data_IF_295920580518
#
_entry.id   IF_295920580518
#
_cell.length_a   1.000
_cell.length_b   1.000
_cell.length_c   1.000
_cell.angle_alpha   90.00
_cell.angle_beta   90.00
_cell.angle_gamma   90.00
#
_symmetry.space_group_name_H-M   'P 1'
#
loop_
_entity.id
_entity.type
_entity.pdbx_description
1 polymer ?
#
# COMPACT_ATOMS: atom_id res chain seq x y z
N UNK A 1 -47.11 -57.04 -33.26
CA UNK A 1 -46.11 -57.11 -34.20
C UNK A 1 -45.10 -57.76 -33.72
N UNK A 2 -44.42 -59.33 -34.19
CA UNK A 2 -43.65 -59.83 -33.56
C UNK A 2 -42.11 -59.21 -32.59
N UNK A 3 -41.48 -59.86 -31.51
CA UNK A 3 -40.35 -59.40 -31.24
C UNK A 3 -39.70 -60.86 -31.61
N UNK A 4 -37.92 -60.92 -32.13
CA UNK A 4 -37.44 -61.65 -31.70
C UNK A 4 -35.88 -61.81 -30.80
N UNK A 5 -36.25 -62.52 -30.08
CA UNK A 5 -34.78 -63.05 -29.32
C UNK A 5 -33.92 -63.70 -29.50
N UNK A 6 -32.61 -63.58 -29.70
CA UNK A 6 -31.34 -64.22 -29.72
C UNK A 6 -30.78 -64.48 -28.29
N UNK A 7 -31.27 -65.08 -27.61
CA UNK A 7 -30.39 -65.67 -26.25
C UNK A 7 -28.87 -66.63 -27.12
N UNK A 8 -28.20 -66.67 -26.52
CA UNK A 8 -27.64 -68.30 -25.58
C UNK A 8 -26.39 -67.92 -24.56
N UNK A 9 -26.22 -68.75 -23.56
CA UNK A 9 -25.00 -68.77 -22.44
C UNK A 9 -23.67 -69.36 -22.56
N UNK A 10 -22.83 -69.16 -21.68
CA UNK A 10 -22.44 -69.81 -21.27
C UNK A 10 -21.48 -69.89 -19.52
N UNK A 11 -21.84 -70.98 -19.03
CA UNK A 11 -21.56 -70.82 -17.38
C UNK A 11 -20.85 -72.03 -17.32
N UNK A 12 -19.51 -72.08 -16.87
CA UNK A 12 -18.87 -73.38 -16.25
C UNK A 12 -18.25 -72.65 -15.18
N UNK A 13 -18.47 -73.68 -14.09
CA UNK A 13 -17.97 -73.40 -12.66
C UNK A 13 -16.67 -74.22 -12.64
N UNK A 14 -15.56 -73.09 -12.07
CA UNK A 14 -14.58 -74.31 -12.12
C UNK A 14 -13.68 -73.52 -10.67
N UNK A 15 -14.25 -74.44 -9.52
CA UNK A 15 -13.29 -74.75 -8.12
C UNK A 15 -11.96 -74.69 -8.81
N UNK A 16 -10.80 -73.88 -7.52
CA UNK A 16 -10.05 -74.70 -7.52
C UNK A 16 -8.33 -73.40 -6.40
N UNK A 17 -8.13 -73.40 -5.68
CA UNK A 17 -7.17 -73.06 -4.48
C UNK A 17 -7.37 -72.15 -3.69
N UNK A 18 -7.81 -72.38 -2.91
CA UNK A 18 -7.41 -72.44 -1.41
C UNK A 18 -5.69 -71.62 -1.11
N UNK A 19 -5.00 -71.17 -0.80
CA UNK A 19 -4.14 -70.83 -0.38
C UNK A 19 -3.16 -69.59 -0.69
N UNK A 20 -3.43 -68.48 -0.29
CA UNK A 20 -2.16 -67.64 -0.12
C UNK A 20 -2.79 -66.51 1.27
N UNK A 21 -2.98 -67.12 2.63
CA UNK A 21 -2.52 -66.33 3.96
C UNK A 21 -1.31 -66.61 3.94
N UNK A 22 -0.55 -65.47 4.09
CA UNK A 22 0.32 -65.04 5.47
C UNK A 22 1.08 -63.62 4.06
N UNK A 23 1.75 -62.90 5.74
CA UNK A 23 2.76 -62.15 5.21
C UNK A 23 2.80 -60.49 4.14
N UNK A 24 1.84 -59.77 4.91
CA UNK A 24 2.19 -58.30 4.62
C UNK A 24 1.98 -58.06 5.89
N UNK A 25 3.61 -57.33 6.19
CA UNK A 25 3.99 -57.39 7.78
C UNK A 25 3.68 -55.28 7.31
N UNK A 26 3.06 -55.08 8.92
CA UNK A 26 3.88 -54.13 9.67
C UNK A 26 4.45 -52.92 8.89
N UNK A 27 3.44 -52.30 7.69
CA UNK A 27 4.47 -51.30 6.92
C UNK A 27 3.29 -50.36 7.03
N UNK A 28 2.41 -49.57 7.49
CA UNK A 28 1.06 -48.89 8.10
C UNK A 28 1.47 -48.26 9.48
N UNK A 29 2.54 -48.07 9.71
CA UNK A 29 2.55 -47.12 10.67
C UNK A 29 3.64 -45.98 11.04
N UNK A 30 4.19 -45.57 9.71
CA UNK A 30 5.27 -44.79 9.17
C UNK A 30 5.24 -43.64 8.54
N UNK A 31 3.46 -43.05 7.98
CA UNK A 31 3.24 -42.68 7.07
C UNK A 31 2.34 -41.36 7.40
N UNK A 32 2.52 -40.64 8.62
CA UNK A 32 1.61 -39.09 9.49
C UNK A 32 2.56 -38.57 10.05
N UNK A 33 3.86 -38.65 9.87
CA UNK A 33 5.24 -37.48 10.01
C UNK A 33 4.96 -36.59 8.35
N UNK A 34 4.05 -36.38 7.79
CA UNK A 34 4.19 -35.46 7.10
C UNK A 34 4.85 -33.92 7.65
N UNK A 35 5.71 -33.97 7.77
CA UNK A 35 6.51 -32.71 8.31
C UNK A 35 6.03 -31.66 7.60
N UNK A 36 5.03 -30.64 8.18
CA UNK A 36 5.28 -29.38 7.99
C UNK A 36 6.50 -28.94 7.29
N UNK A 37 6.40 -28.10 6.18
CA UNK A 37 7.89 -28.06 5.33
C UNK A 37 7.95 -26.47 6.26
N UNK A 38 9.20 -26.63 7.17
CA UNK A 38 9.82 -24.96 7.89
C UNK A 38 9.34 -23.98 7.39
N UNK A 39 8.12 -23.41 7.66
CA UNK A 39 6.92 -22.20 7.33
C UNK A 39 8.60 -21.54 6.63
N UNK A 40 8.59 -20.80 6.36
CA UNK A 40 9.63 -19.86 5.52
C UNK A 40 9.44 -18.50 6.11
N UNK A 41 10.78 -18.22 7.06
CA UNK A 41 10.94 -17.44 8.39
C UNK A 41 9.90 -16.09 7.53
N UNK A 42 9.43 -15.38 8.11
CA UNK A 42 8.19 -14.33 8.05
C UNK A 42 8.99 -13.24 7.07
N UNK A 43 8.62 -12.69 5.93
CA UNK A 43 9.45 -12.02 5.62
C UNK A 43 9.29 -10.36 6.34
N UNK A 44 10.50 -9.70 6.79
CA UNK A 44 10.24 -8.66 7.32
C UNK A 44 9.30 -7.46 6.41
N UNK A 45 8.78 -6.72 7.56
CA UNK A 45 7.98 -5.76 7.34
C UNK A 45 8.42 -4.36 6.17
N UNK A 46 7.91 -4.09 5.66
CA UNK A 46 8.53 -2.72 4.61
C UNK A 46 7.74 -1.71 4.73
N UNK A 47 8.17 -0.67 5.19
CA UNK A 47 6.93 0.55 5.38
C UNK A 47 7.96 1.55 4.53
N UNK A 48 6.73 2.40 4.25
CA UNK A 48 7.16 3.37 3.15
C UNK A 48 6.77 5.10 4.24
N UNK A 49 6.94 6.00 3.93
CA UNK A 49 6.64 7.42 4.33
C UNK A 49 6.19 8.14 3.71
N UNK A 50 5.22 9.23 4.02
CA UNK A 50 4.80 10.30 3.39
C UNK A 50 4.11 11.20 4.12
N UNK A 51 5.64 12.92 3.92
CA UNK A 51 5.03 13.68 5.04
C UNK A 51 4.09 14.71 4.11
N UNK A 52 3.47 15.20 5.07
CA UNK A 52 2.22 16.29 4.26
C UNK A 52 2.45 17.59 5.44
N UNK A 53 3.78 18.07 5.37
CA UNK A 53 4.26 19.02 5.95
C UNK A 53 5.38 19.70 5.72
N UNK A 54 4.83 21.08 4.38
CA UNK A 54 5.47 21.80 4.28
C UNK A 54 6.77 22.84 5.18
N UNK A 55 6.61 22.78 6.13
CA UNK A 55 7.49 23.08 6.56
C UNK A 55 9.19 22.67 6.32
N UNK A 56 10.09 23.53 6.58
CA UNK A 56 11.47 23.11 6.18
C UNK A 56 11.65 22.03 7.60
N UNK A 57 13.00 20.99 6.97
CA UNK A 57 13.49 20.12 7.80
C UNK A 57 13.67 18.67 7.48
N UNK A 58 14.19 17.75 7.28
CA UNK A 58 14.02 16.41 7.19
C UNK A 58 13.94 15.62 8.12
N UNK A 59 13.40 14.47 7.30
CA UNK A 59 12.75 13.84 8.47
C UNK A 59 13.65 12.55 8.77
N UNK A 60 13.45 11.88 9.78
CA UNK A 60 14.74 10.75 10.64
C UNK A 60 13.59 10.13 11.39
N UNK A 61 14.29 8.46 11.36
CA UNK A 61 13.68 8.01 12.29
C UNK A 61 14.70 7.72 13.21
N UNK A 62 15.14 7.76 14.04
CA UNK A 62 15.92 7.25 15.73
C UNK A 62 15.72 5.53 15.64
N UNK A 63 17.19 4.83 15.03
CA UNK A 63 17.08 3.66 15.04
C UNK A 63 18.39 3.50 16.22
N UNK A 64 18.38 3.32 17.49
CA UNK A 64 19.00 3.04 18.91
C UNK A 64 19.51 4.18 19.49
N UNK A 65 20.80 4.33 18.68
CA UNK A 65 21.74 5.83 18.82
C UNK A 65 22.05 7.20 17.70
N UNK A 66 21.72 5.85 16.48
CA UNK A 66 21.66 6.52 15.19
C UNK A 66 20.11 7.23 14.74
N UNK A 67 20.25 8.35 13.79
CA UNK A 67 18.89 8.66 12.68
C UNK A 67 19.05 8.35 11.79
N UNK A 68 18.28 7.79 11.01
CA UNK A 68 18.19 7.45 9.79
C UNK A 68 16.93 8.17 8.88
N UNK A 69 18.12 9.44 8.15
CA UNK A 69 16.75 10.14 7.57
C UNK A 69 16.00 9.72 6.54
N UNK A 70 14.67 9.79 6.17
CA UNK A 70 13.56 9.21 5.94
C UNK A 70 12.90 10.11 4.83
N UNK A 71 12.66 11.17 4.99
CA UNK A 71 12.33 11.86 4.15
C UNK A 71 13.10 13.55 3.88
N UNK A 72 13.36 13.81 2.83
CA UNK A 72 13.42 15.69 2.54
C UNK A 72 13.07 16.39 2.32
N UNK A 73 11.27 16.45 1.91
CA UNK A 73 10.86 16.91 1.47
C UNK A 73 9.14 16.05 1.65
N UNK A 74 8.09 17.11 1.43
CA UNK A 74 6.76 16.88 1.67
C UNK A 74 6.45 16.33 0.15
N UNK A 75 5.39 15.06 0.43
CA UNK A 75 4.45 15.01 -0.39
C UNK A 75 5.52 13.57 -1.37
N UNK A 76 6.77 13.16 -1.00
CA UNK A 76 7.80 12.44 -1.71
C UNK A 76 7.23 11.26 -0.72
N UNK A 77 6.97 9.88 -1.23
CA UNK A 77 7.24 8.55 -0.87
C UNK A 77 8.58 8.31 -0.38
N UNK A 78 8.99 7.98 0.90
CA UNK A 78 10.27 7.85 1.00
C UNK A 78 10.72 6.62 0.06
N UNK A 79 12.05 6.09 0.32
CA UNK A 79 12.61 4.81 0.00
C UNK A 79 12.44 3.55 1.03
N UNK A 80 11.92 2.40 0.84
CA UNK A 80 11.33 1.36 1.94
C UNK A 80 12.49 1.60 2.77
N UNK A 81 11.98 1.54 4.22
CA UNK A 81 12.73 1.10 5.30
C UNK A 81 11.77 -0.50 5.93
N UNK A 82 12.98 -0.93 6.01
CA UNK A 82 12.61 -2.76 6.66
C UNK A 82 13.25 -2.43 8.21
N UNK A 83 12.55 -2.28 9.09
CA UNK A 83 12.56 -1.93 10.69
C UNK A 83 13.06 -3.81 11.09
N UNK A 84 13.72 -3.49 12.11
CA UNK A 84 14.25 -4.92 12.66
C UNK A 84 13.39 -5.52 13.25
N UNK A 85 12.66 -4.46 13.77
CA UNK A 85 10.93 -5.02 14.73
C UNK A 85 10.29 -4.34 14.52
N UNK A 86 9.14 -4.21 14.95
CA UNK A 86 7.78 -3.61 14.65
C UNK A 86 7.69 -2.91 16.11
N UNK A 87 8.47 -2.40 16.77
CA UNK A 87 8.57 -2.21 18.33
C UNK A 87 7.86 -0.32 17.66
N UNK A 88 7.75 0.33 18.84
CA UNK A 88 7.42 1.53 18.68
C UNK A 88 8.48 2.77 18.17
N UNK A 89 8.74 3.20 16.80
CA UNK A 89 9.50 3.81 15.92
C UNK A 89 9.39 5.25 16.53
N UNK A 90 9.78 6.26 16.48
CA UNK A 90 10.25 7.84 16.75
C UNK A 90 10.78 8.41 15.58
N UNK A 91 9.74 9.53 15.24
CA UNK A 91 10.12 9.80 13.75
C UNK A 91 10.46 11.46 14.51
N UNK A 92 11.26 11.80 14.30
CA UNK A 92 12.45 13.19 14.41
C UNK A 92 12.26 14.23 13.11
N UNK A 93 12.41 15.34 13.20
CA UNK A 93 12.68 16.82 12.38
C UNK A 93 13.20 17.07 12.76
N UNK A 94 14.32 17.38 12.00
CA UNK A 94 15.44 18.66 12.10
C UNK A 94 14.99 20.15 11.92
N UNK A 95 15.28 20.83 12.82
CA UNK A 95 14.80 22.06 13.45
C UNK A 95 15.13 23.11 12.19
N UNK A 96 14.73 24.16 12.35
CA UNK A 96 15.44 25.52 11.31
C UNK A 96 16.03 26.14 12.33
N UNK A 97 15.80 26.11 13.68
CA UNK A 97 16.06 27.40 14.44
C UNK A 97 17.76 26.50 15.51
N UNK A 98 18.82 27.01 14.93
CA UNK A 98 19.75 26.08 15.38
C UNK A 98 20.12 26.01 17.01
N UNK A 99 20.86 25.58 17.47
CA UNK A 99 20.66 25.33 19.12
C UNK A 99 21.77 26.17 19.95
N UNK A 100 21.56 27.75 20.52
CA UNK A 100 22.21 29.14 20.60
C UNK A 100 23.72 28.42 21.27
N UNK A 101 23.65 27.44 21.47
CA UNK A 101 24.90 26.84 22.94
C UNK A 101 25.91 25.77 21.29
N UNK A 102 25.60 25.69 20.81
CA UNK A 102 26.25 24.37 19.61
C UNK A 102 26.42 25.07 18.74
N UNK A 103 24.92 25.65 18.20
CA UNK A 103 25.08 26.54 16.77
C UNK A 103 24.69 25.06 15.87
N UNK A 104 24.10 23.85 16.02
CA UNK A 104 23.96 22.65 15.50
C UNK A 104 22.22 22.76 15.42
N UNK A 105 22.04 22.10 14.44
CA UNK A 105 20.46 22.00 14.13
C UNK A 105 19.79 20.63 15.12
N UNK A 106 19.54 21.09 16.11
CA UNK A 106 18.61 20.15 16.93
C UNK A 106 17.72 19.24 16.09
N UNK A 107 17.95 17.60 15.81
CA UNK A 107 16.51 17.12 16.09
C UNK A 107 15.24 16.86 16.45
N UNK A 108 14.18 17.17 16.74
CA UNK A 108 13.22 17.19 17.55
C UNK A 108 12.38 16.25 17.47
N UNK A 109 11.79 15.60 18.40
CA UNK A 109 10.84 14.20 17.92
C UNK A 109 9.62 15.23 17.23
N UNK A 110 8.87 14.26 16.60
CA UNK A 110 7.60 15.01 16.42
C UNK A 110 6.38 14.18 16.54
N UNK A 111 6.89 12.91 16.48
CA UNK A 111 5.88 11.68 16.72
C UNK A 111 6.23 10.34 16.84
N UNK A 112 5.56 9.54 17.46
CA UNK A 112 6.19 7.87 18.08
C UNK A 112 4.44 7.40 17.09
N UNK A 113 5.12 6.08 16.58
CA UNK A 113 3.84 5.54 16.30
C UNK A 113 4.33 3.76 16.26
N UNK A 114 3.32 2.69 16.65
CA UNK A 114 3.56 1.09 16.82
C UNK A 114 2.83 0.57 15.58
N UNK A 115 3.82 0.64 14.74
CA UNK A 115 2.87 -0.37 13.54
C UNK A 115 2.05 -1.99 14.22
N UNK A 116 0.91 -2.07 13.44
CA UNK A 116 0.36 -3.32 14.07
C UNK A 116 1.44 -4.30 14.01
N UNK A 117 1.34 -5.64 14.52
CA UNK A 117 2.01 -6.73 14.59
C UNK A 117 2.40 -7.49 13.04
N UNK A 118 1.04 -7.78 12.44
CA UNK A 118 1.03 -8.16 11.43
C UNK A 118 1.45 -7.43 10.11
N UNK A 119 1.80 -6.33 10.42
CA UNK A 119 2.12 -5.60 9.18
C UNK A 119 3.08 -5.94 8.68
N UNK A 120 3.21 -5.92 7.10
CA UNK A 120 3.70 -6.94 5.75
C UNK A 120 4.32 -6.08 5.29
N UNK A 121 3.24 -4.77 4.92
CA UNK A 121 3.80 -3.67 4.18
C UNK A 121 2.87 -2.73 4.24
N UNK A 122 2.98 -1.50 4.71
CA UNK A 122 2.55 -0.32 4.73
C UNK A 122 3.15 1.30 4.23
N UNK A 123 2.11 1.94 3.49
CA UNK A 123 2.57 3.57 3.83
C UNK A 123 2.08 4.28 5.01
N UNK A 124 2.77 4.88 5.78
CA UNK A 124 2.79 5.56 6.92
C UNK A 124 2.71 7.02 6.26
N UNK A 125 1.17 7.69 6.65
CA UNK A 125 1.38 9.26 6.30
C UNK A 125 1.30 10.04 7.73
N UNK A 126 1.91 11.00 7.41
CA UNK A 126 2.52 11.85 8.71
C UNK A 126 2.07 13.18 8.43
N UNK A 127 1.16 13.57 9.13
CA UNK A 127 0.69 14.69 8.86
C UNK A 127 0.74 15.98 10.09
N UNK A 128 0.90 16.33 9.71
CA UNK A 128 1.05 18.08 10.91
C UNK A 128 -0.50 18.26 11.61
N UNK A 129 -0.91 18.43 12.82
CA UNK A 129 -1.93 19.18 13.25
C UNK A 129 -1.66 20.38 13.40
N UNK A 130 -2.27 21.11 13.33
CA UNK A 130 -2.62 22.73 13.65
C UNK A 130 -2.41 22.37 15.37
N UNK A 131 -1.08 23.44 15.36
CA UNK A 131 -0.99 23.54 17.36
C UNK A 131 -2.33 24.17 17.85
N UNK A 132 -2.87 23.60 19.10
CA UNK A 132 -3.90 24.18 19.83
C UNK A 132 -3.71 25.79 19.70
N UNK A 133 -4.74 26.25 20.20
CA UNK A 133 -5.00 27.80 20.24
C UNK A 133 -4.26 28.01 21.35
N UNK A 134 -3.18 28.92 20.51
CA UNK A 134 -2.32 29.43 22.11
C UNK A 134 -1.14 28.61 22.72
N UNK A 135 -0.91 27.64 21.82
CA UNK A 135 0.30 26.77 22.17
C UNK A 135 1.51 27.63 21.17
N UNK A 136 2.69 28.04 22.25
CA UNK A 136 4.19 27.85 21.78
C UNK A 136 4.85 26.65 21.29
N UNK A 137 4.40 25.43 22.13
CA UNK A 137 4.33 23.90 21.51
C UNK A 137 4.52 23.77 19.98
N UNK A 138 5.77 23.17 19.09
CA UNK A 138 5.55 23.14 17.76
C UNK A 138 4.53 21.67 17.49
N UNK A 139 3.12 21.98 16.21
CA UNK A 139 2.19 20.84 16.39
C UNK A 139 2.54 19.87 16.54
N UNK A 140 1.60 19.09 17.23
CA UNK A 140 1.88 17.33 17.27
C UNK A 140 1.75 16.74 15.73
N UNK A 141 1.75 15.71 15.55
CA UNK A 141 1.68 14.95 13.65
C UNK A 141 1.17 14.12 14.59
N UNK A 142 0.03 13.70 13.49
CA UNK A 142 -0.72 11.93 13.65
C UNK A 142 0.00 11.60 12.57
N UNK A 143 0.11 10.16 12.87
CA UNK A 143 0.39 9.04 12.26
C UNK A 143 -1.03 8.12 11.36
N UNK A 144 -1.14 8.40 10.08
CA UNK A 144 -2.37 6.98 9.37
C UNK A 144 -1.65 5.96 9.39
N UNK A 145 -2.02 4.67 9.04
CA UNK A 145 -1.26 3.74 8.87
C UNK A 145 -1.93 3.16 7.47
N UNK A 146 -1.51 3.11 6.04
CA UNK A 146 -2.09 2.56 5.27
C UNK A 146 -1.43 1.07 4.70
N UNK A 147 -2.20 -0.24 4.90
CA UNK A 147 -1.92 -1.11 4.89
C UNK A 147 -2.34 -1.41 3.44
N UNK A 148 -0.39 -1.87 2.93
CA UNK A 148 -0.30 -2.03 1.38
C UNK A 148 -0.14 -3.67 1.13
N UNK A 149 -0.42 -4.79 2.01
CA UNK A 149 -0.73 -6.13 1.71
C UNK A 149 -1.54 -6.45 0.71
N UNK A 150 -1.48 -7.48 0.03
CA UNK A 150 -2.52 -7.97 -0.93
C UNK A 150 -3.79 -8.21 -0.72
N UNK A 151 -3.62 -8.54 0.58
CA UNK A 151 -5.13 -8.93 1.52
C UNK A 151 -5.91 -7.23 1.78
N UNK A 152 -5.12 -6.41 1.91
CA UNK A 152 -5.95 -4.92 1.92
C UNK A 152 -5.82 -4.21 0.81
N UNK A 153 -5.17 -4.54 -0.31
CA UNK A 153 -4.77 -3.98 -1.34
C UNK A 153 -4.66 -4.63 -2.54
N UNK A 154 -5.51 -5.58 -2.97
CA UNK A 154 -5.34 -6.26 -3.93
C UNK A 154 -4.26 -5.93 -5.35
N UNK A 155 -3.69 -6.76 -5.84
CA UNK A 155 -3.43 -6.66 -7.84
C UNK A 155 -4.24 -6.06 -8.67
N UNK A 156 -4.26 -5.34 -9.74
CA UNK A 156 -5.30 -4.78 -10.31
C UNK A 156 -6.22 -3.77 -10.19
N UNK A 157 -6.03 -2.95 -8.77
CA UNK A 157 -6.66 -2.47 -8.37
C UNK A 157 -5.93 -1.14 -7.88
N UNK A 158 -7.10 -0.04 -8.06
CA UNK A 158 -6.60 1.67 -7.76
C UNK A 158 -6.99 2.35 -6.61
N UNK A 159 -5.75 2.52 -5.54
CA UNK A 159 -6.19 2.65 -4.00
C UNK A 159 -6.37 4.63 -4.58
N UNK A 160 -7.32 5.29 -4.02
CA UNK A 160 -7.59 6.87 -4.10
C UNK A 160 -7.54 7.47 -2.38
N UNK A 161 -6.27 7.83 -1.85
CA UNK A 161 -6.47 8.63 -0.37
C UNK A 161 -6.84 10.03 -0.79
N UNK A 162 -7.75 10.38 -0.24
CA UNK A 162 -8.10 11.55 0.03
C UNK A 162 -7.43 12.13 1.61
N UNK A 163 -6.37 12.99 1.61
CA UNK A 163 -6.42 13.83 2.59
C UNK A 163 -6.10 15.36 2.27
N UNK A 164 -7.44 16.07 1.31
CA UNK A 164 -7.91 16.89 1.19
C UNK A 164 -8.76 17.63 2.25
N UNK A 165 -8.95 18.70 2.33
CA UNK A 165 -10.47 19.00 2.83
C UNK A 165 -11.98 19.16 2.45
N UNK A 166 -11.77 19.00 1.05
CA UNK A 166 -12.72 19.19 0.03
C UNK A 166 -13.05 17.23 -1.02
N UNK A 167 -14.40 17.07 -1.53
CA UNK A 167 -14.72 15.50 -1.76
C UNK A 167 -14.15 15.61 -2.94
N UNK A 168 -13.26 14.62 -3.19
CA UNK A 168 -12.70 13.90 -4.46
C UNK A 168 -13.49 13.26 -5.55
N UNK A 169 -14.08 13.59 -6.81
CA UNK A 169 -14.58 12.98 -7.79
C UNK A 169 -12.74 12.02 -8.62
N UNK A 170 -13.11 11.03 -9.01
CA UNK A 170 -12.19 10.31 -10.14
C UNK A 170 -12.75 9.61 -11.12
N UNK A 171 -12.89 9.73 -12.37
CA UNK A 171 -13.57 9.25 -12.88
C UNK A 171 -12.53 8.09 -14.12
N UNK A 172 -12.72 6.87 -13.44
CA UNK A 172 -11.33 5.66 -14.40
C UNK A 172 -12.91 5.28 -15.32
N UNK A 173 -12.13 5.23 -16.72
CA UNK A 173 -12.88 5.31 -18.09
C UNK A 173 -14.97 5.42 -17.47
N UNK A 174 -15.47 4.51 -17.90
CA UNK A 174 -17.20 4.54 -17.48
C UNK A 174 -17.37 4.48 -15.88
N UNK A 175 -16.48 4.27 -14.86
CA UNK A 175 -16.85 4.56 -13.72
C UNK A 175 -16.43 5.98 -12.72
N UNK A 176 -17.58 6.23 -12.34
CA UNK A 176 -17.00 7.75 -11.42
C UNK A 176 -17.43 7.26 -9.69
N UNK A 177 -16.03 7.85 -9.00
CA UNK A 177 -15.59 7.30 -7.68
C UNK A 177 -16.00 8.81 -7.22
N UNK A 178 -16.54 8.51 -5.68
CA UNK A 178 -16.37 10.03 -5.25
C UNK A 178 -15.59 9.70 -3.50
N UNK A 179 -15.07 10.44 -3.29
CA UNK A 179 -14.06 10.07 -2.56
C UNK A 179 -14.28 11.09 -1.49
N UNK A 180 -14.92 11.39 0.08
CA UNK A 180 -14.99 12.25 0.80
C UNK A 180 -13.54 12.32 1.60
N UNK A 181 -13.05 13.92 1.98
CA UNK A 181 -12.13 14.15 2.74
C UNK A 181 -11.49 12.98 3.98
N UNK A 182 -10.41 12.90 3.94
CA UNK A 182 -10.20 12.08 4.76
C UNK A 182 -10.13 10.39 4.74
N UNK A 183 -10.79 10.17 3.46
CA UNK A 183 -11.42 8.93 3.13
C UNK A 183 -10.55 8.17 2.47
N UNK A 184 -10.63 6.87 2.44
CA UNK A 184 -9.85 6.03 1.38
C UNK A 184 -10.67 5.19 0.55
N UNK A 185 -10.77 5.30 -1.20
CA UNK A 185 -11.42 4.27 -1.67
C UNK A 185 -10.59 3.29 -2.62
N UNK A 186 -10.71 1.78 -2.89
CA UNK A 186 -10.11 1.07 -3.02
C UNK A 186 -11.18 0.35 -4.40
N UNK A 187 -10.74 0.49 -5.78
CA UNK A 187 -11.73 0.56 -7.07
C UNK A 187 -10.76 -0.65 -7.70
N UNK A 188 -11.76 -1.31 -8.85
CA UNK A 188 -10.77 -2.03 -9.73
C UNK A 188 -11.67 -1.62 -11.13
N UNK A 189 -10.50 -0.94 -11.63
CA UNK A 189 -10.57 0.02 -12.82
C UNK A 189 -10.88 -0.72 -14.10
N UNK A 190 -11.92 -0.11 -15.03
CA UNK A 190 -12.27 -0.97 -16.77
C UNK A 190 -10.99 -0.64 -17.30
N UNK A 191 -10.13 -1.03 -17.27
CA UNK A 191 -8.78 -0.72 -18.27
C UNK A 191 -8.75 -1.27 -19.62
N UNK A 192 -8.54 -0.44 -20.87
CA UNK A 192 -8.39 -1.05 -22.00
C UNK A 192 -7.62 -2.87 -22.10
N UNK A 193 -7.41 -3.33 -23.38
CA UNK A 193 -6.52 -4.40 -23.54
C UNK A 193 -5.47 -4.40 -23.64
N UNK A 194 -4.91 -2.97 -23.37
CA UNK A 194 -3.44 -2.70 -23.01
C UNK A 194 -3.03 -2.50 -21.85
N UNK A 195 -3.98 -2.32 -20.69
CA UNK A 195 -4.06 -1.87 -19.12
C UNK A 195 -3.89 -0.47 -19.10
N UNK A 196 -4.75 0.53 -20.03
CA UNK A 196 -4.69 1.93 -20.23
C UNK A 196 -6.10 2.14 -19.69
N UNK A 197 -5.93 3.04 -18.49
CA UNK A 197 -6.91 4.11 -18.06
C UNK A 197 -6.92 5.45 -18.42
N UNK A 198 -7.66 6.15 -18.78
CA UNK A 198 -8.06 7.44 -18.93
C UNK A 198 -8.56 7.60 -17.08
N UNK A 199 -7.33 8.51 -16.47
CA UNK A 199 -8.02 9.12 -14.95
C UNK A 199 -8.26 10.49 -15.50
N UNK A 200 -9.26 10.84 -14.90
CA UNK A 200 -10.27 11.84 -14.65
C UNK A 200 -10.32 12.40 -13.31
N UNK A 201 -9.39 13.40 -12.83
CA UNK A 201 -9.75 13.98 -11.17
C UNK A 201 -10.48 15.24 -11.32
N UNK A 202 -11.27 15.27 -10.28
CA UNK A 202 -11.88 16.94 -10.20
C UNK A 202 -12.20 17.04 -8.39
N UNK A 203 -12.06 18.09 -7.92
CA UNK A 203 -12.49 18.79 -6.30
C UNK A 203 -13.64 19.36 -6.66
N UNK A 204 -14.50 19.27 -5.71
CA UNK A 204 -15.62 20.03 -5.12
C UNK A 204 -15.13 21.28 -5.05
N UNK A 205 -15.54 22.15 -5.35
CA UNK A 205 -15.51 23.98 -5.13
C UNK A 205 -17.10 24.02 -4.54
N UNK A 206 -17.53 25.65 -3.89
CA UNK A 206 -19.13 25.64 -3.77
C UNK A 206 -19.81 25.50 -4.71
N UNK A 207 -19.81 25.99 -5.42
CA UNK A 207 -20.48 26.20 -6.87
C UNK A 207 -20.26 24.77 -8.35
N UNK A 208 -19.62 23.80 -8.36
CA UNK A 208 -19.00 22.83 -9.37
C UNK A 208 -17.94 22.06 -9.28
N UNK A 209 -17.60 20.95 -10.13
CA UNK A 209 -16.96 20.56 -9.79
C UNK A 209 -15.80 20.88 -10.64
N UNK A 210 -14.66 20.60 -10.45
CA UNK A 210 -13.60 21.29 -11.12
C UNK A 210 -12.39 20.34 -11.41
N UNK A 211 -12.33 20.20 -12.91
CA UNK A 211 -11.46 19.28 -12.85
C UNK A 211 -10.32 19.90 -13.08
N UNK A 212 -9.30 18.38 -12.12
CA UNK A 212 -7.85 18.81 -11.48
C UNK A 212 -6.98 18.42 -12.28
N UNK A 213 -7.07 16.92 -12.61
CA UNK A 213 -6.30 16.40 -13.57
C UNK A 213 -6.66 14.82 -14.75
N UNK A 214 -6.24 15.12 -15.86
CA UNK A 214 -6.46 14.17 -16.96
C UNK A 214 -5.91 14.07 -17.63
N UNK A 215 -5.20 12.66 -16.83
CA UNK A 215 -3.96 11.66 -17.33
C UNK A 215 -4.42 10.31 -17.77
N UNK A 216 -3.58 9.62 -18.39
CA UNK A 216 -3.93 7.85 -19.21
C UNK A 216 -2.63 7.50 -18.12
N UNK A 217 -3.12 6.06 -17.32
CA UNK A 217 -1.99 5.28 -16.77
C UNK A 217 -2.20 4.37 -17.06
N UNK A 218 -0.94 3.26 -16.61
CA UNK A 218 -0.96 1.83 -17.56
C UNK A 218 -1.69 0.88 -15.66
N UNK A 219 -2.45 0.58 -16.08
CA UNK A 219 -2.64 -0.60 -14.96
C UNK A 219 -2.76 -1.75 -15.33
N UNK A 220 -1.90 -2.90 -14.89
CA UNK A 220 -1.37 -4.15 -15.31
C UNK A 220 -2.16 -5.09 -14.34
N UNK A 221 -2.54 -6.45 -14.82
CA UNK A 221 -3.49 -7.59 -13.62
C UNK A 221 -2.37 -7.43 -12.42
N UNK A 222 -1.02 -7.74 -12.32
CA UNK A 222 -0.69 -7.70 -11.31
C UNK A 222 0.18 -6.16 -10.65
N UNK A 223 -0.13 -5.20 -11.24
CA UNK A 223 0.29 -3.42 -10.67
C UNK A 223 -0.72 -3.36 -10.04
N UNK A 224 -0.86 -2.67 -8.52
CA UNK A 224 -1.60 -1.89 -7.67
C UNK A 224 -0.88 -0.61 -8.17
N UNK A 225 -2.10 0.45 -8.50
CA UNK A 225 -2.06 1.80 -8.47
C UNK A 225 -2.44 2.63 -7.30
N UNK A 226 -1.56 3.12 -6.48
CA UNK A 226 -1.85 4.44 -5.66
C UNK A 226 -1.73 5.75 -5.60
N UNK A 227 -3.17 6.26 -5.88
CA UNK A 227 -2.94 7.42 -6.07
C UNK A 227 -3.62 8.61 -4.52
N UNK A 228 -2.70 9.73 -4.38
CA UNK A 228 -2.78 10.35 -3.21
C UNK A 228 -3.48 11.85 -3.91
N UNK A 229 -4.30 12.37 -3.05
CA UNK A 229 -4.84 13.35 -3.22
C UNK A 229 -4.22 14.05 -1.90
N UNK A 230 -4.01 15.16 -1.64
CA UNK A 230 -3.23 15.72 -0.87
C UNK A 230 -3.61 17.32 -0.51
N UNK A 231 -3.99 18.50 0.40
CA UNK A 231 -4.24 19.21 0.88
C UNK A 231 -3.27 19.80 0.92
N UNK A 232 -2.42 21.03 0.11
CA UNK A 232 -1.32 22.19 0.31
C UNK A 232 -1.95 22.93 0.81
N UNK A 233 -1.89 23.93 1.81
CA UNK A 233 -1.82 25.63 2.11
C UNK A 233 -1.38 26.38 0.93
N UNK A 234 0.42 26.13 0.94
CA UNK A 234 0.92 26.81 -0.39
C UNK A 234 0.25 26.75 -1.88
N UNK A 235 -0.63 25.54 -1.57
CA UNK A 235 -0.75 24.77 -3.45
C UNK A 235 0.23 24.07 -3.91
N UNK A 236 -0.67 22.69 -3.94
CA UNK A 236 0.34 21.85 -4.25
C UNK A 236 1.41 21.59 -5.42
N UNK A 237 2.74 21.93 -5.11
CA UNK A 237 4.08 22.40 -5.97
C UNK A 237 4.56 21.21 -6.58
N UNK A 238 3.77 20.00 -6.33
CA UNK A 238 4.36 18.79 -7.06
C UNK A 238 3.58 18.23 -8.35
N UNK A 239 4.13 18.61 -9.50
CA UNK A 239 3.94 17.70 -10.69
C UNK A 239 5.53 16.64 -10.44
N UNK A 240 5.60 15.50 -10.81
CA UNK A 240 7.02 15.14 -10.58
C UNK A 240 7.53 15.54 -12.30
N UNK A 241 8.31 16.47 -12.54
CA UNK A 241 8.26 16.92 -13.38
C UNK A 241 9.44 15.84 -13.93
N UNK A 242 10.17 16.25 -15.51
CA UNK A 242 11.10 15.23 -15.98
C UNK A 242 12.85 15.37 -15.08
N UNK A 243 12.71 16.74 -14.44
CA UNK A 243 13.83 16.97 -13.72
C UNK A 243 13.84 16.90 -12.04
N UNK A 244 12.56 16.49 -11.91
CA UNK A 244 12.34 15.23 -10.10
C UNK A 244 12.79 13.99 -10.35
N UNK A 245 12.01 13.57 -11.62
CA UNK A 245 12.72 12.14 -12.26
C UNK A 245 13.70 12.14 -12.29
N UNK A 246 14.52 12.72 -12.90
CA UNK A 246 16.29 12.54 -12.92
C UNK A 246 16.69 12.45 -11.67
N UNK A 247 16.52 13.53 -10.62
CA UNK A 247 17.26 13.10 -9.48
C UNK A 247 16.69 12.17 -8.76
N UNK A 248 15.32 11.79 -8.96
CA UNK A 248 14.95 10.40 -7.55
C UNK A 248 14.53 9.42 -8.52
N UNK A 249 14.95 9.22 -9.83
CA UNK A 249 14.38 8.04 -10.30
C UNK A 249 12.44 7.89 -10.79
N UNK A 250 12.31 6.80 -11.95
CA UNK A 250 10.73 7.05 -11.96
C UNK A 250 10.31 6.42 -10.36
N UNK A 251 9.25 6.43 -10.20
CA UNK A 251 8.19 6.22 -9.41
C UNK A 251 8.24 4.48 -10.12
N UNK A 252 8.46 3.76 -8.64
CA UNK A 252 8.29 2.22 -8.58
C UNK A 252 7.01 1.69 -9.54
N UNK A 253 6.97 0.91 -10.81
CA UNK A 253 5.77 0.72 -11.40
C UNK A 253 4.60 0.39 -11.13
N UNK A 254 4.24 0.58 -9.76
CA UNK A 254 3.41 0.10 -8.48
C UNK A 254 2.92 1.61 -8.37
N UNK A 255 3.15 2.99 -8.60
CA UNK A 255 2.86 4.10 -7.91
C UNK A 255 2.29 5.39 -9.07
N UNK A 256 1.33 5.70 -9.43
CA UNK A 256 1.03 6.57 -10.04
C UNK A 256 0.18 8.06 -9.42
N UNK A 257 1.26 8.97 -9.48
CA UNK A 257 0.80 9.88 -8.60
C UNK A 257 -0.68 11.15 -9.74
N UNK A 258 -1.16 11.45 -8.85
CA UNK A 258 -2.47 12.54 -9.32
C UNK A 258 -2.67 13.86 -8.41
N UNK A 259 -2.24 15.07 -9.54
CA UNK A 259 -1.82 16.24 -8.40
C UNK A 259 -2.64 17.37 -9.26
N UNK A 260 -3.08 18.17 -8.19
CA UNK A 260 -3.80 19.84 -8.42
C UNK A 260 -3.14 20.64 -7.98
N UNK A 261 -3.53 21.50 -8.16
CA UNK A 261 -2.95 22.97 -8.47
C UNK A 261 -4.54 23.67 -8.11
N UNK A 262 -4.52 24.56 -6.64
CA UNK A 262 -5.72 25.19 -6.38
C UNK A 262 -5.14 26.80 -6.40
N UNK A 263 -4.88 26.83 -7.86
CA UNK A 263 -5.06 28.51 -7.84
C UNK A 263 -5.34 28.79 -9.26
N UNK A 264 -6.38 29.82 -9.68
CA UNK A 264 -7.24 30.27 -10.96
C UNK A 264 -5.98 29.89 -12.07
#
# INVERSE_FOLDING_TARGET
MSPRLTSLPFQVSGLGYFLLLLVIPLFFAALSARGQAPSEPPKPPVLRFLFLDETEGDYALKIDRKFKQISSAPYIISPPYTPASLERLDIYKTSTVPDPVTGEFPRLKVTSFTPPANTTSALVIVTPQPPAPGSITPGTYNVEFIDNSSAAFPGGTLRILNRGHVSLATRLAKNQVVTEPGSVKIITPDADPRGRLRVLVAVQTPDEWKLIDDNVVVVKPDIRVTGVLVYSPSGMKFRLGPYILAERGDPPPSHAWLTYTDTP
#
